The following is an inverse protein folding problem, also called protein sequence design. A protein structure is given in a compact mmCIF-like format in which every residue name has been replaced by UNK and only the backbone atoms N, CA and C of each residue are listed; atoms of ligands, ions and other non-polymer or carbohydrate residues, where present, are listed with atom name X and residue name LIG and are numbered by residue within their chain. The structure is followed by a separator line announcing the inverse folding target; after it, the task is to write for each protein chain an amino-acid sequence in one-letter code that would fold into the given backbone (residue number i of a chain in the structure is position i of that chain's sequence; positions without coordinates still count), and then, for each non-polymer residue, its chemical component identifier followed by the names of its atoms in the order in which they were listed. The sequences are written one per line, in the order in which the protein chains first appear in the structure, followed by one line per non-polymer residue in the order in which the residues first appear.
data_IF_036386587341
#
_entry.id   IF_036386587341
#
_cell.length_a   1.000
_cell.length_b   1.000
_cell.length_c   1.000
_cell.angle_alpha   90.00
_cell.angle_beta   90.00
_cell.angle_gamma   90.00
#
_symmetry.space_group_name_H-M   'P 1'
#
loop_
_entity.id
_entity.type
_entity.pdbx_description
1 polymer ?
#
# COMPACT_ATOMS: atom_id res chain seq x y z
N UNK A 1 8.34 24.30 30.31
CA UNK A 1 9.13 22.89 29.29
C UNK A 1 8.29 23.98 27.67
N UNK A 2 9.22 24.69 27.47
CA UNK A 2 9.03 24.72 26.06
C UNK A 2 8.19 24.30 24.72
N UNK A 3 6.88 24.54 24.59
CA UNK A 3 6.49 23.46 23.32
C UNK A 3 7.49 23.07 22.41
N UNK A 4 7.59 21.97 22.05
CA UNK A 4 8.12 21.21 20.92
C UNK A 4 7.84 21.70 20.03
N UNK A 5 8.43 22.55 18.93
CA UNK A 5 8.20 22.92 18.00
C UNK A 5 8.15 21.92 17.29
N UNK A 6 7.27 21.67 16.41
CA UNK A 6 6.99 20.24 15.70
C UNK A 6 7.18 20.93 13.88
N UNK A 7 8.70 20.34 13.99
CA UNK A 7 9.01 20.27 12.84
C UNK A 7 8.36 20.20 11.50
N UNK A 8 7.86 20.85 10.93
CA UNK A 8 6.93 20.82 9.49
C UNK A 8 7.96 20.06 7.85
N UNK A 9 6.89 19.09 7.48
CA UNK A 9 7.54 18.28 6.68
C UNK A 9 8.24 19.36 5.55
N UNK A 10 9.48 19.28 4.95
CA UNK A 10 9.83 20.12 3.69
C UNK A 10 8.90 19.57 2.68
N UNK A 11 8.98 18.46 2.38
CA UNK A 11 8.32 18.44 1.32
C UNK A 11 7.05 17.01 1.22
N UNK A 12 5.96 16.55 0.46
CA UNK A 12 5.15 15.70 1.11
C UNK A 12 4.86 15.07 -0.41
N UNK A 13 4.80 13.88 -0.64
CA UNK A 13 4.99 13.26 -2.00
C UNK A 13 3.64 12.10 -1.40
N UNK A 14 2.49 12.49 -1.66
CA UNK A 14 1.43 11.63 -2.36
C UNK A 14 1.76 10.44 -3.45
N UNK A 15 1.26 9.12 -3.09
CA UNK A 15 1.34 7.97 -3.84
C UNK A 15 -0.15 7.99 -5.11
N UNK A 16 0.28 7.59 -6.29
CA UNK A 16 -0.89 7.30 -7.10
C UNK A 16 -1.84 6.54 -6.70
N UNK A 17 -2.63 6.74 -6.10
CA UNK A 17 -4.05 6.18 -5.41
C UNK A 17 -4.08 4.86 -6.45
N UNK A 18 -4.19 5.23 -7.55
CA UNK A 18 -5.06 4.06 -8.47
C UNK A 18 -3.72 2.84 -8.94
N UNK A 19 -2.89 2.60 -8.95
CA UNK A 19 -1.87 2.04 -8.54
C UNK A 19 -1.74 1.36 -7.28
N UNK A 20 -1.93 1.64 -6.31
CA UNK A 20 -1.97 0.86 -4.49
C UNK A 20 -3.34 0.42 -4.65
N UNK A 21 -4.30 0.60 -5.24
CA UNK A 21 -5.80 0.47 -4.97
C UNK A 21 -6.05 -0.76 -5.64
N UNK A 22 -5.84 -0.64 -7.10
CA UNK A 22 -6.55 -1.34 -8.36
C UNK A 22 -5.73 -2.80 -8.64
N UNK A 23 -4.81 -2.96 -8.02
CA UNK A 23 -4.30 -4.56 -8.08
C UNK A 23 -4.70 -5.40 -7.08
N UNK A 24 -4.54 -4.41 -5.86
CA UNK A 24 -5.11 -4.90 -4.43
C UNK A 24 -6.94 -5.59 -4.85
N UNK A 25 -7.54 -4.69 -5.20
CA UNK A 25 -9.09 -4.39 -5.38
C UNK A 25 -9.55 -5.75 -6.35
N UNK A 26 -8.39 -6.59 -7.21
CA UNK A 26 -8.41 -6.89 -8.47
C UNK A 26 -8.32 -8.80 -7.53
N UNK A 27 -7.11 -8.31 -6.92
CA UNK A 27 -6.31 -9.09 -6.30
C UNK A 27 -7.79 -10.04 -5.14
N UNK A 28 -8.21 -9.43 -4.50
CA UNK A 28 -9.08 -9.88 -3.45
C UNK A 28 -10.54 -9.83 -3.99
N UNK A 29 -11.26 -9.64 -5.22
CA UNK A 29 -12.20 -10.01 -6.10
C UNK A 29 -11.84 -11.52 -5.98
N UNK A 30 -10.62 -12.11 -6.97
CA UNK A 30 -10.44 -13.06 -7.29
C UNK A 30 -10.18 -14.06 -6.02
N UNK A 31 -9.99 -14.06 -4.98
CA UNK A 31 -9.49 -14.15 -4.01
C UNK A 31 -10.83 -14.62 -3.23
N UNK A 32 -12.27 -14.02 -2.91
CA UNK A 32 -13.27 -13.98 -2.51
C UNK A 32 -14.20 -14.92 -3.33
N UNK A 33 -13.73 -14.89 -4.62
CA UNK A 33 -14.68 -15.56 -6.00
C UNK A 33 -14.14 -17.07 -5.52
N UNK A 34 -13.18 -17.24 -5.66
CA UNK A 34 -11.92 -18.91 -5.21
C UNK A 34 -12.49 -19.34 -3.75
N UNK A 35 -12.65 -18.05 -2.97
CA UNK A 35 -12.97 -18.48 -1.63
C UNK A 35 -14.92 -18.87 -1.73
N UNK A 36 -15.85 -17.68 -2.29
CA UNK A 36 -17.02 -18.37 -2.23
C UNK A 36 -17.32 -19.45 -3.25
N UNK A 37 -16.70 -20.02 -4.02
CA UNK A 37 -16.47 -21.26 -4.69
C UNK A 37 -16.02 -22.62 -3.90
N UNK A 38 -15.53 -22.23 -3.22
CA UNK A 38 -14.92 -23.52 -2.06
C UNK A 38 -16.24 -23.15 -1.26
N UNK A 39 -16.48 -22.59 -0.53
CA UNK A 39 -18.14 -22.63 0.19
C UNK A 39 -18.71 -23.55 -0.24
N UNK A 40 -19.51 -23.31 -1.79
CA UNK A 40 -19.99 -23.62 -2.68
C UNK A 40 -19.75 -24.90 -3.02
N UNK A 41 -19.02 -25.60 -3.22
CA UNK A 41 -18.19 -26.86 -2.98
C UNK A 41 -18.78 -27.56 -1.97
N UNK A 42 -18.57 -27.03 -0.59
CA UNK A 42 -18.34 -27.94 0.98
C UNK A 42 -19.83 -28.04 0.96
N UNK A 43 -20.45 -27.03 0.62
CA UNK A 43 -22.81 -27.08 0.78
C UNK A 43 -23.05 -28.31 -0.01
N UNK A 44 -22.45 -28.22 -1.02
CA UNK A 44 -22.81 -29.28 -2.37
C UNK A 44 -22.74 -30.28 -1.53
N UNK A 45 -21.68 -30.74 -0.88
CA UNK A 45 -21.44 -32.31 -0.47
C UNK A 45 -21.91 -32.20 0.93
N UNK A 46 -22.66 -31.86 1.46
CA UNK A 46 -22.99 -31.79 2.69
C UNK A 46 -24.55 -32.31 3.23
N UNK A 47 -24.98 -32.56 1.78
CA UNK A 47 -26.66 -33.52 1.41
C UNK A 47 -27.40 -32.58 2.35
N UNK A 48 -27.33 -31.25 2.32
CA UNK A 48 -28.77 -30.82 2.86
C UNK A 48 -29.93 -30.60 2.35
N UNK A 49 -31.02 -30.56 3.64
CA UNK A 49 -32.35 -30.01 2.80
C UNK A 49 -31.89 -28.69 2.00
N UNK A 50 -32.95 -28.61 0.78
CA UNK A 50 -32.65 -27.30 0.07
C UNK A 50 -33.26 -25.59 1.12
N UNK A 51 -34.03 -25.76 1.39
CA UNK A 51 -33.98 -24.61 2.42
C UNK A 51 -32.62 -24.72 3.28
N UNK A 52 -32.23 -25.27 3.71
CA UNK A 52 -31.11 -25.28 4.36
C UNK A 52 -29.61 -24.70 3.84
N UNK A 53 -29.77 -25.28 2.34
CA UNK A 53 -28.48 -25.31 1.31
C UNK A 53 -28.59 -23.48 1.19
N UNK A 54 -29.69 -23.10 0.38
CA UNK A 54 -30.43 -21.77 0.45
C UNK A 54 -30.06 -20.82 1.22
N UNK A 55 -30.11 -21.08 2.25
CA UNK A 55 -29.83 -20.00 3.27
C UNK A 55 -28.08 -20.10 3.47
N UNK A 56 -27.66 -21.58 3.91
CA UNK A 56 -26.28 -21.18 3.64
C UNK A 56 -25.82 -20.11 2.73
N UNK A 57 -26.47 -20.62 1.23
CA UNK A 57 -25.55 -19.86 0.54
C UNK A 57 -25.63 -18.32 0.35
N UNK A 58 -26.83 -18.09 0.63
CA UNK A 58 -27.36 -16.87 1.17
C UNK A 58 -26.05 -16.01 2.39
N UNK A 59 -26.16 -16.36 3.15
CA UNK A 59 -25.37 -16.16 4.28
C UNK A 59 -24.07 -16.08 4.13
N UNK A 60 -23.72 -17.11 3.55
CA UNK A 60 -22.00 -17.14 3.05
C UNK A 60 -21.86 -16.06 1.95
N UNK A 61 -22.59 -15.70 0.84
CA UNK A 61 -22.34 -14.60 0.16
C UNK A 61 -22.50 -13.15 0.40
N UNK A 62 -23.47 -12.81 1.74
CA UNK A 62 -23.27 -11.46 2.50
C UNK A 62 -21.93 -11.29 3.01
N UNK A 63 -21.72 -12.87 3.98
CA UNK A 63 -20.20 -12.90 4.82
C UNK A 63 -18.91 -12.33 3.74
N UNK A 64 -19.22 -13.19 2.47
CA UNK A 64 -17.97 -12.33 2.01
C UNK A 64 -18.04 -11.52 1.35
N UNK A 65 -19.41 -10.81 0.87
CA UNK A 65 -19.21 -9.34 0.56
C UNK A 65 -18.84 -8.21 1.69
N UNK A 66 -19.42 -8.79 2.96
CA UNK A 66 -18.90 -8.16 4.02
C UNK A 66 -17.21 -8.07 4.08
N UNK A 67 -16.69 -8.87 4.08
CA UNK A 67 -15.19 -9.35 3.75
C UNK A 67 -14.21 -8.36 2.73
N UNK A 68 -14.87 -8.28 1.75
CA UNK A 68 -14.57 -8.03 0.06
C UNK A 68 -14.52 -6.11 0.95
N UNK A 69 -15.91 -5.85 1.00
CA UNK A 69 -16.29 -4.18 1.63
C UNK A 69 -14.56 -4.08 2.51
N UNK A 70 -14.63 -4.37 3.63
CA UNK A 70 -13.88 -4.35 4.49
C UNK A 70 -12.76 -4.31 4.08
N UNK A 71 -11.65 -5.65 3.20
CA UNK A 71 -11.33 -5.49 2.76
C UNK A 71 -10.91 -4.44 1.54
N UNK A 72 -11.45 -3.62 0.87
CA UNK A 72 -11.34 -2.22 -0.35
C UNK A 72 -10.92 -0.73 0.71
N UNK A 73 -11.59 -1.10 1.98
CA UNK A 73 -11.48 0.37 2.96
C UNK A 73 -10.10 -0.24 3.31
N UNK A 74 -9.92 -0.99 4.09
CA UNK A 74 -8.49 -1.31 4.37
C UNK A 74 -7.26 -0.89 3.33
N UNK A 75 -7.69 -0.85 2.02
CA UNK A 75 -6.51 -0.83 0.78
C UNK A 75 -6.68 0.46 0.80
N UNK A 76 -7.58 1.46 0.27
CA UNK A 76 -7.65 2.90 0.53
C UNK A 76 -7.26 3.39 1.70
N UNK A 77 -7.26 2.95 2.62
CA UNK A 77 -6.87 3.74 4.02
C UNK A 77 -5.20 3.40 3.89
N UNK A 78 -4.63 2.07 3.49
CA UNK A 78 -3.57 2.18 3.49
C UNK A 78 -2.38 3.18 2.58
N UNK A 79 -3.77 3.09 1.27
CA UNK A 79 -3.29 3.82 0.25
C UNK A 79 -2.82 5.48 0.23
N UNK A 80 -3.77 5.88 0.78
CA UNK A 80 -3.69 7.01 1.54
C UNK A 80 -2.85 7.97 2.10
N UNK A 81 -1.48 7.29 3.12
CA UNK A 81 -0.27 7.54 4.00
C UNK A 81 0.31 8.01 2.95
N UNK A 82 0.79 9.45 2.69
CA UNK A 82 1.97 10.05 2.07
C UNK A 82 3.09 9.63 2.82
N UNK A 83 4.27 9.78 1.81
CA UNK A 83 5.31 10.41 2.46
C UNK A 83 5.84 11.39 2.77
N UNK A 84 6.58 12.18 4.23
CA UNK A 84 6.73 13.30 4.60
C UNK A 84 8.24 13.48 4.28
N UNK A 85 8.80 14.19 3.88
CA UNK A 85 10.37 14.96 3.91
C UNK A 85 10.83 15.84 5.07
N UNK A 86 11.38 15.38 5.93
CA UNK A 86 11.75 16.59 6.78
C UNK A 86 12.99 16.75 6.07
N UNK A 87 13.72 17.82 7.40
CA UNK A 87 15.18 17.91 7.17
C UNK A 87 16.65 16.79 7.06
N UNK A 88 15.72 15.76 7.95
CA UNK A 88 17.29 14.52 8.33
C UNK A 88 16.32 13.41 8.00
N UNK A 89 15.04 13.60 7.97
CA UNK A 89 14.43 11.94 7.73
C UNK A 89 13.11 11.89 6.67
N UNK A 90 12.77 10.41 6.53
CA UNK A 90 11.76 10.63 5.61
C UNK A 90 10.83 9.50 6.06
N UNK A 91 9.62 9.81 5.98
CA UNK A 91 8.66 9.12 6.87
C UNK A 91 7.65 8.70 6.14
N UNK A 92 6.65 7.21 6.66
CA UNK A 92 5.76 6.87 5.65
C UNK A 92 5.06 6.13 7.52
N UNK A 93 3.45 7.42 7.87
CA UNK A 93 3.01 7.02 9.39
C UNK A 93 4.05 6.39 10.59
N UNK A 94 4.22 5.17 11.04
CA UNK A 94 4.96 4.83 11.99
C UNK A 94 6.40 4.14 11.48
N UNK A 95 6.42 4.30 10.23
CA UNK A 95 8.18 4.05 9.50
C UNK A 95 9.11 5.53 9.61
N UNK A 96 10.28 5.59 9.26
CA UNK A 96 11.14 6.53 9.42
C UNK A 96 12.22 6.15 9.21
N UNK A 97 12.91 7.02 7.97
CA UNK A 97 14.70 6.24 7.89
C UNK A 97 15.21 7.83 7.58
N UNK A 98 16.41 7.80 8.33
CA UNK A 98 17.58 8.87 8.66
C UNK A 98 18.15 9.10 6.91
N UNK A 99 18.24 10.16 6.14
CA UNK A 99 19.09 10.37 5.12
C UNK A 99 20.23 9.68 5.18
N UNK A 100 21.17 9.95 6.69
CA UNK A 100 22.36 9.53 6.39
C UNK A 100 22.23 8.01 6.65
N UNK A 101 21.34 6.94 6.96
CA UNK A 101 21.22 5.97 7.23
C UNK A 101 20.90 5.24 5.66
N UNK A 102 20.92 5.96 4.66
CA UNK A 102 20.34 5.73 3.27
C UNK A 102 21.77 4.87 2.65
N UNK A 103 21.88 3.47 2.61
CA UNK A 103 22.96 3.25 2.26
C UNK A 103 23.23 2.97 0.38
N UNK A 104 22.26 2.77 -0.07
CA UNK A 104 21.73 2.77 -1.75
C UNK A 104 20.57 3.02 -1.99
N UNK A 105 20.16 3.91 -3.39
CA UNK A 105 18.74 3.93 -3.73
C UNK A 105 18.79 3.49 -5.34
N UNK A 106 17.80 2.70 -5.03
CA UNK A 106 17.66 1.15 -5.91
C UNK A 106 15.79 1.77 -6.32
N UNK A 107 16.05 1.94 -7.99
CA UNK A 107 14.94 1.85 -8.60
C UNK A 107 13.83 0.62 -9.03
N UNK A 108 12.85 0.27 -8.67
CA UNK A 108 12.40 -0.83 -8.86
C UNK A 108 11.01 -0.65 -9.58
N UNK A 109 10.50 -1.40 -10.77
CA UNK A 109 9.53 -1.45 -11.61
C UNK A 109 8.94 -2.94 -11.48
N UNK A 110 7.87 -2.84 -11.49
CA UNK A 110 6.58 -4.05 -11.29
C UNK A 110 5.73 -4.41 -12.29
N UNK A 111 5.25 -5.43 -12.82
CA UNK A 111 4.79 -5.42 -13.86
C UNK A 111 3.21 -4.58 -13.92
N UNK A 112 2.85 -3.98 -12.79
CA UNK A 112 2.06 -2.97 -12.78
C UNK A 112 2.09 -1.54 -13.07
N UNK A 113 3.63 -1.47 -12.66
CA UNK A 113 4.11 -0.09 -12.89
C UNK A 113 4.51 0.49 -13.97
N UNK A 114 4.15 -0.48 -15.13
CA UNK A 114 4.38 0.58 -16.88
C UNK A 114 2.53 0.87 -17.06
N UNK A 115 2.08 0.20 -16.33
CA UNK A 115 0.11 0.75 -16.72
C UNK A 115 -0.15 2.06 -16.23
N UNK A 116 0.33 1.93 -14.79
CA UNK A 116 0.04 3.27 -14.05
C UNK A 116 0.87 4.06 -13.83
N UNK A 117 2.34 3.91 -14.86
CA UNK A 117 2.88 4.99 -15.24
C UNK A 117 4.29 5.56 -13.66
N UNK A 118 4.13 4.56 -12.96
CA UNK A 118 4.68 4.72 -11.50
C UNK A 118 5.68 3.72 -11.33
N UNK A 119 6.97 3.98 -10.37
CA UNK A 119 7.58 3.32 -9.80
C UNK A 119 7.85 3.33 -8.14
N UNK A 120 8.65 2.28 -7.98
CA UNK A 120 9.37 2.05 -6.79
C UNK A 120 10.90 2.62 -6.37
N UNK A 121 10.88 3.52 -5.20
CA UNK A 121 12.59 3.53 -4.81
C UNK A 121 12.57 3.25 -4.00
N UNK A 122 13.80 2.25 -3.70
CA UNK A 122 14.30 1.27 -2.61
C UNK A 122 15.05 1.91 -1.54
N UNK A 123 15.30 2.60 -0.37
CA UNK A 123 15.83 3.10 0.51
C UNK A 123 17.00 2.00 1.59
N UNK A 124 16.62 0.91 1.30
CA UNK A 124 16.92 -0.27 2.67
C UNK A 124 15.78 -0.65 3.08
N UNK A 125 15.74 0.12 4.02
CA UNK A 125 14.52 0.12 5.11
C UNK A 125 13.55 0.79 4.83
N UNK A 126 13.34 1.38 4.14
CA UNK A 126 12.18 2.36 3.80
C UNK A 126 12.09 1.98 1.95
N UNK A 127 10.93 1.71 1.29
CA UNK A 127 10.43 1.10 -0.04
C UNK A 127 9.58 2.50 -0.36
N UNK A 128 9.68 3.39 -1.10
CA UNK A 128 9.05 4.50 -1.55
C UNK A 128 8.11 4.17 -2.83
N UNK A 129 7.10 3.55 -2.57
CA UNK A 129 6.38 2.82 -3.29
C UNK A 129 5.17 3.73 -4.32
N UNK A 130 5.03 3.54 -5.46
CA UNK A 130 3.95 3.77 -6.11
C UNK A 130 4.18 5.79 -6.63
N UNK A 131 5.45 5.79 -6.94
CA UNK A 131 5.70 7.29 -7.00
C UNK A 131 5.18 7.73 -8.37
N UNK A 132 4.98 8.45 -8.80
CA UNK A 132 4.86 8.66 -10.36
C UNK A 132 5.79 9.24 -10.82
N UNK A 133 6.06 8.40 -12.38
CA UNK A 133 6.93 8.73 -13.20
C UNK A 133 7.59 10.17 -13.72
N UNK A 134 6.53 11.51 -13.12
CA UNK A 134 6.75 12.87 -13.60
C UNK A 134 7.54 13.49 -12.53
N UNK A 135 7.68 12.68 -11.35
CA UNK A 135 8.14 13.44 -9.92
C UNK A 135 9.80 12.34 -10.60
N UNK A 136 10.39 13.55 -10.23
CA UNK A 136 11.90 13.12 -10.32
C UNK A 136 12.53 13.28 -8.26
N UNK A 137 11.03 12.07 -7.74
CA UNK A 137 11.95 11.79 -6.25
C UNK A 137 13.86 11.66 -6.12
N UNK A 138 13.74 10.63 -7.00
CA UNK A 138 15.20 10.38 -6.59
C UNK A 138 16.38 11.49 -6.97
N UNK A 139 16.23 12.32 -7.43
CA UNK A 139 17.21 13.07 -7.35
C UNK A 139 16.96 14.17 -6.48
N UNK A 140 16.16 14.56 -5.89
CA UNK A 140 15.76 14.97 -4.49
C UNK A 140 16.67 14.11 -3.54
N UNK A 141 16.29 12.65 -3.08
CA UNK A 141 16.83 12.17 -2.26
C UNK A 141 18.03 12.27 -2.15
N UNK A 142 18.51 11.77 -3.24
CA UNK A 142 20.61 12.26 -3.76
C UNK A 142 20.74 13.62 -3.50
N UNK A 143 20.37 14.55 -3.22
CA UNK A 143 20.79 15.28 -2.84
C UNK A 143 20.63 15.88 -1.60
N UNK A 144 19.72 15.08 -0.67
CA UNK A 144 19.26 15.33 0.45
C UNK A 144 20.31 14.17 1.50
N UNK A 145 20.60 13.36 0.75
CA UNK A 145 21.58 12.02 1.03
C UNK A 145 23.05 12.77 1.22
N UNK A 146 23.21 13.56 0.23
CA UNK A 146 24.82 14.54 -0.20
C UNK A 146 24.96 15.29 0.76
N UNK A 147 23.60 16.00 1.37
CA UNK A 147 23.90 16.98 2.36
C UNK A 147 24.04 16.43 3.96
N UNK A 148 23.13 14.98 4.27
CA UNK A 148 23.41 14.92 5.62
C UNK A 148 25.18 14.02 5.55
N UNK A 149 25.45 13.31 5.04
CA UNK A 149 27.17 12.79 4.38
C UNK A 149 27.95 13.84 4.78
N UNK A 150 27.70 14.99 4.34
CA UNK A 150 28.55 16.12 4.22
C UNK A 150 28.51 17.06 6.08
N UNK A 151 27.91 16.42 6.48
CA UNK A 151 27.88 17.06 8.14
C UNK A 151 28.26 16.35 9.39
N UNK A 152 28.98 15.55 8.47
CA UNK A 152 29.89 14.37 9.66
C UNK A 152 31.43 14.99 8.81
#
# INVERSE_FOLDING_TARGET
MLPSQQEKPTYVLHKVKTRAIIPKVISLMLLSLVFYLGILLNVALLNLKGSQESQIRLFSLLFVILLLVIGIIASINKATKPYRFYRNRITLGKKQILYSNITEIHEKHSIFDSLFKTHALDLGKLTLKHISNEVNIEAYVKQMHSYASRSF
#
